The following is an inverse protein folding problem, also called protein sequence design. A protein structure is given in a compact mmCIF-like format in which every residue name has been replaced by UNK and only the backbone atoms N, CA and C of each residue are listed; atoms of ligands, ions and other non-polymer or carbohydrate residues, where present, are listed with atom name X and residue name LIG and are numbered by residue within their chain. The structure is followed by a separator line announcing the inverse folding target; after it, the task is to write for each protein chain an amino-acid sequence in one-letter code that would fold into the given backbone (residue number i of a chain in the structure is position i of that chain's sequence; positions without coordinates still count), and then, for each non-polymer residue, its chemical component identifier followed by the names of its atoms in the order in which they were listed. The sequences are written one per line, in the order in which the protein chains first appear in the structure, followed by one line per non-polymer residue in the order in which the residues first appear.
data_IF_387603106140
#
_entry.id   IF_387603106140
#
_cell.length_a   1.000
_cell.length_b   1.000
_cell.length_c   1.000
_cell.angle_alpha   90.00
_cell.angle_beta   90.00
_cell.angle_gamma   90.00
#
_symmetry.space_group_name_H-M   'P 1'
#
loop_
_entity.id
_entity.type
_entity.pdbx_description
1 polymer ?
#
# COMPACT_ATOMS: atom_id res chain seq x y z
N UNK A 1 -16.02 7.82 8.50
CA UNK A 1 -15.24 7.08 7.33
C UNK A 1 -16.11 6.37 6.27
N UNK A 2 -15.83 6.65 4.83
CA UNK A 2 -17.33 6.19 3.85
C UNK A 2 -16.90 4.81 3.77
N UNK A 3 -17.87 4.07 3.24
CA UNK A 3 -17.76 2.70 2.46
C UNK A 3 -16.80 2.21 1.94
N UNK A 4 -16.42 3.00 0.90
CA UNK A 4 -15.61 2.82 0.11
C UNK A 4 -13.98 2.92 0.63
N UNK A 5 -13.85 4.08 1.83
CA UNK A 5 -12.49 3.70 3.03
C UNK A 5 -12.55 2.53 3.47
N UNK A 6 -13.84 2.13 4.15
CA UNK A 6 -13.64 1.14 5.39
C UNK A 6 -13.08 -0.12 4.05
N UNK A 7 -13.90 -0.98 2.87
CA UNK A 7 -13.06 -1.48 2.54
C UNK A 7 -11.99 -1.39 1.73
N UNK A 8 -11.24 -0.24 1.44
CA UNK A 8 -10.21 0.25 1.23
C UNK A 8 -8.56 -0.38 2.32
N UNK A 9 -9.55 -0.36 3.21
CA UNK A 9 -8.87 -0.20 5.15
C UNK A 9 -8.81 -1.76 4.77
N UNK A 10 -9.58 -3.19 4.64
CA UNK A 10 -9.57 -4.08 4.71
C UNK A 10 -8.70 -4.90 3.71
N UNK A 11 -9.09 -3.95 2.25
CA UNK A 11 -8.35 -4.71 0.94
C UNK A 11 -6.37 -4.65 1.53
N UNK A 12 -6.20 -3.58 2.24
CA UNK A 12 -5.32 -3.09 2.21
C UNK A 12 -4.61 -4.22 3.29
N UNK A 13 -5.26 -3.90 4.72
CA UNK A 13 -5.08 -5.45 5.57
C UNK A 13 -4.60 -6.54 5.03
N UNK A 14 -5.78 -6.82 4.15
CA UNK A 14 -5.66 -8.71 3.18
C UNK A 14 -4.46 -8.33 2.72
N UNK A 15 -3.48 -7.29 2.32
CA UNK A 15 -2.52 -7.84 1.00
C UNK A 15 -1.31 -7.44 1.89
N UNK A 16 -1.26 -6.62 3.10
CA UNK A 16 -0.26 -7.34 4.13
C UNK A 16 -0.21 -8.62 4.59
N UNK A 17 -1.54 -9.02 4.89
CA UNK A 17 -0.42 -10.38 5.39
C UNK A 17 -0.31 -11.30 4.59
N UNK A 18 -0.88 -11.16 3.04
CA UNK A 18 -0.36 -11.81 2.00
C UNK A 18 1.13 -11.26 1.96
N UNK A 19 1.62 -10.25 1.31
CA UNK A 19 3.29 -10.01 1.78
C UNK A 19 3.88 -10.49 2.45
N UNK A 20 3.56 -10.36 3.54
CA UNK A 20 4.02 -11.44 5.07
C UNK A 20 4.39 -12.80 4.49
N UNK A 21 3.07 -13.81 3.91
CA UNK A 21 3.28 -14.61 3.78
C UNK A 21 3.88 -14.98 2.51
N UNK A 22 4.18 -14.28 1.73
CA UNK A 22 4.76 -14.40 0.75
C UNK A 22 6.34 -14.17 1.08
N UNK A 23 6.72 -13.11 1.84
CA UNK A 23 7.83 -13.50 2.48
C UNK A 23 8.43 -14.60 3.27
N UNK A 24 7.86 -15.46 3.85
CA UNK A 24 7.45 -16.36 4.90
C UNK A 24 8.14 -17.27 3.84
N UNK A 25 7.41 -17.73 2.77
CA UNK A 25 7.38 -18.57 1.77
C UNK A 25 9.26 -18.76 0.54
N UNK A 26 9.63 -17.39 0.52
CA UNK A 26 10.52 -16.99 -0.28
C UNK A 26 10.09 -16.96 -1.74
N UNK A 27 8.28 -16.60 -1.93
CA UNK A 27 7.93 -16.48 -2.94
C UNK A 27 7.88 -15.10 -3.42
N UNK A 28 8.74 -14.49 -4.22
CA UNK A 28 9.61 -13.24 -4.77
C UNK A 28 8.53 -12.90 -5.89
N UNK A 29 8.10 -13.57 -6.58
CA UNK A 29 7.28 -13.49 -7.45
C UNK A 29 5.45 -12.79 -7.36
N UNK A 30 5.19 -13.60 -5.98
CA UNK A 30 3.88 -13.14 -5.58
C UNK A 30 4.12 -11.80 -4.52
N UNK A 31 5.56 -11.91 -4.21
CA UNK A 31 5.75 -10.02 -3.33
C UNK A 31 5.58 -9.40 -4.80
N UNK A 32 5.97 -9.38 -5.53
CA UNK A 32 6.21 -8.60 -6.64
C UNK A 32 4.30 -7.95 -7.43
N UNK A 33 4.06 -9.43 -7.54
CA UNK A 33 2.45 -9.32 -8.12
C UNK A 33 1.88 -8.54 -6.32
N UNK A 34 1.76 -8.52 -5.29
CA UNK A 34 0.99 -8.04 -4.27
C UNK A 34 1.44 -6.77 -4.45
N UNK A 35 3.01 -6.20 -4.60
CA UNK A 35 3.23 -4.39 -4.40
C UNK A 35 2.80 -4.32 -5.60
N UNK A 36 2.69 -4.47 -6.77
CA UNK A 36 1.85 -3.87 -7.71
C UNK A 36 0.65 -3.57 -7.44
N UNK A 37 -0.61 -4.48 -6.87
CA UNK A 37 -1.26 -4.59 -6.70
C UNK A 37 -1.83 -3.17 -5.56
N UNK A 38 -0.73 -3.41 -4.64
CA UNK A 38 -0.85 -2.19 -3.94
C UNK A 38 -0.48 -0.77 -4.01
N UNK A 39 0.51 -1.02 -5.14
CA UNK A 39 0.79 0.56 -5.73
C UNK A 39 -0.65 1.35 -6.96
N UNK A 40 -1.04 0.23 -7.31
CA UNK A 40 -2.48 0.48 -8.00
C UNK A 40 -3.61 0.72 -7.03
N UNK A 41 -3.57 0.22 -5.90
CA UNK A 41 -4.62 0.63 -5.06
C UNK A 41 -4.68 1.92 -4.78
N UNK A 42 -2.77 2.22 -4.30
CA UNK A 42 -2.75 3.57 -3.76
C UNK A 42 -2.57 4.91 -4.86
N UNK A 43 -2.48 4.40 -5.94
CA UNK A 43 -2.81 5.89 -7.35
C UNK A 43 -4.40 5.70 -6.56
N UNK A 44 -5.91 4.44 -7.21
CA UNK A 44 -6.46 4.90 -7.21
C UNK A 44 -7.34 5.42 -5.45
N UNK A 45 -6.73 5.47 -4.62
CA UNK A 45 -7.14 5.80 -3.66
C UNK A 45 -6.74 7.70 -3.56
N UNK A 46 -5.47 7.90 -3.96
CA UNK A 46 -4.75 8.88 -4.21
C UNK A 46 -5.91 10.25 -5.28
N UNK A 47 -6.20 9.20 -5.90
CA UNK A 47 -7.26 9.90 -7.24
C UNK A 47 -8.42 10.24 -6.73
N UNK A 48 -8.96 9.89 -5.74
CA UNK A 48 -10.09 9.97 -4.73
C UNK A 48 -9.96 10.83 -3.53
N UNK A 49 -8.76 11.57 -3.64
CA UNK A 49 -8.69 12.19 -2.18
C UNK A 49 -8.85 11.19 -0.66
N UNK A 50 -8.38 10.22 -0.62
CA UNK A 50 -8.47 8.95 0.41
C UNK A 50 -7.28 9.24 0.82
N UNK A 51 -6.52 9.41 2.14
CA UNK A 51 -5.68 9.38 2.98
C UNK A 51 -4.95 7.79 2.89
N UNK A 52 -3.74 7.95 1.85
CA UNK A 52 -3.32 6.96 1.61
C UNK A 52 -1.64 6.43 2.41
N UNK A 53 -1.54 7.01 3.65
CA UNK A 53 -0.36 7.23 4.39
C UNK A 53 0.06 6.03 5.18
N UNK A 54 -0.66 5.38 5.18
CA UNK A 54 -0.53 3.95 5.65
C UNK A 54 -0.04 2.93 4.91
N UNK A 55 -0.71 2.40 3.30
CA UNK A 55 -0.46 2.17 2.11
C UNK A 55 1.29 2.48 1.71
N UNK A 56 1.37 3.65 1.85
CA UNK A 56 2.92 3.99 1.30
C UNK A 56 4.06 3.61 2.64
N UNK A 57 3.56 3.66 3.90
CA UNK A 57 4.25 3.14 4.61
C UNK A 57 4.74 1.37 3.88
N UNK A 58 3.78 0.94 3.70
CA UNK A 58 3.98 -0.59 3.26
C UNK A 58 4.59 -0.65 1.93
N UNK A 59 4.33 -0.20 1.18
CA UNK A 59 5.17 0.21 0.11
C UNK A 59 6.70 0.27 0.28
N UNK A 60 7.11 1.64 0.98
CA UNK A 60 8.36 1.76 1.38
C UNK A 60 8.90 0.78 1.91
N UNK A 61 8.38 0.20 2.80
CA UNK A 61 9.24 -1.09 3.27
C UNK A 61 8.70 -2.23 2.41
N UNK A 62 8.57 -2.59 1.43
CA UNK A 62 8.59 -3.51 0.83
C UNK A 62 9.73 -3.47 -0.77
N UNK A 63 9.52 -2.09 -0.74
CA UNK A 63 10.45 -1.46 -2.34
C UNK A 63 11.29 -1.11 -2.02
N UNK A 64 11.64 -1.32 -0.54
CA UNK A 64 13.44 -0.46 0.21
C UNK A 64 12.98 0.67 -0.70
N UNK A 65 12.44 1.54 -1.09
CA UNK A 65 12.25 2.91 -1.23
C UNK A 65 11.91 3.21 0.11
N UNK A 66 12.27 4.88 0.21
CA UNK A 66 12.18 5.75 1.35
C UNK A 66 10.97 6.41 1.27
N UNK A 67 10.04 6.53 2.20
CA UNK A 67 8.69 6.59 1.70
C UNK A 67 9.13 8.27 2.20
N UNK A 68 8.40 9.00 0.49
CA UNK A 68 8.78 10.49 0.61
C UNK A 68 7.32 10.70 0.94
N UNK A 69 7.67 11.17 2.73
CA UNK A 69 6.43 12.01 3.20
C UNK A 69 6.34 13.81 2.22
N UNK A 70 5.11 14.04 1.63
CA UNK A 70 5.24 15.35 1.25
C UNK A 70 4.93 16.23 2.30
N UNK A 71 6.13 17.08 2.28
CA UNK A 71 5.58 17.84 3.72
C UNK A 71 4.74 19.41 3.50
N UNK A 72 3.24 18.91 4.02
CA UNK A 72 2.16 19.97 3.87
C UNK A 72 2.68 21.44 3.19
N UNK A 73 3.87 21.68 3.45
CA UNK A 73 4.25 23.29 3.28
C UNK A 73 5.10 23.70 1.95
N UNK A 74 5.11 22.45 1.47
CA UNK A 74 5.61 22.83 -0.24
C UNK A 74 4.66 23.63 -0.79
N UNK A 75 4.46 24.43 -0.75
CA UNK A 75 3.18 25.51 -1.51
C UNK A 75 3.93 26.70 -1.15
#
# INVERSE_FOLDING_TARGET
MSEFENELDKRVSELQEQLAQARREDNEHLVESLVGQLEGIVDLADANDVDTGAMKRVLATETGQIPIVEDPNDS
#
